data_IF_105755922340
#
_entry.id   IF_105755922340
#
_cell.length_a   1.000
_cell.length_b   1.000
_cell.length_c   1.000
_cell.angle_alpha   90.00
_cell.angle_beta   90.00
_cell.angle_gamma   90.00
#
_symmetry.space_group_name_H-M   'P 1'
#
loop_
_entity.id
_entity.type
_entity.pdbx_description
1 polymer ?
#
# COMPACT_ATOMS: atom_id res chain seq x y z
N UNK A 1 10.64 -38.73 -70.89
CA UNK A 1 11.21 -39.31 -69.56
C UNK A 1 11.78 -38.11 -68.47
N UNK A 2 10.94 -37.53 -67.61
CA UNK A 2 10.99 -36.29 -66.67
C UNK A 2 11.24 -36.81 -65.84
N UNK A 3 12.79 -36.55 -64.90
CA UNK A 3 12.75 -36.78 -63.60
C UNK A 3 12.40 -35.98 -62.42
N UNK A 4 11.29 -36.00 -62.00
CA UNK A 4 10.49 -35.33 -60.97
C UNK A 4 11.91 -35.42 -59.61
N UNK A 5 12.11 -33.95 -59.06
CA UNK A 5 13.66 -33.79 -58.14
C UNK A 5 12.11 -33.46 -57.47
N UNK A 6 12.28 -34.07 -56.22
CA UNK A 6 11.51 -33.61 -54.82
C UNK A 6 12.54 -33.27 -54.40
N UNK A 7 12.23 -31.92 -53.69
CA UNK A 7 13.02 -30.73 -52.75
C UNK A 7 12.56 -31.02 -51.23
N UNK A 8 12.92 -31.81 -50.29
CA UNK A 8 12.55 -31.98 -48.95
C UNK A 8 12.52 -30.45 -48.51
N UNK A 9 11.93 -29.77 -48.33
CA UNK A 9 12.05 -28.62 -46.70
C UNK A 9 12.29 -29.34 -45.69
N UNK A 10 13.68 -29.19 -44.78
CA UNK A 10 13.64 -29.62 -43.89
C UNK A 10 13.45 -28.18 -42.70
N UNK A 11 12.23 -28.11 -42.64
CA UNK A 11 12.19 -27.14 -41.37
C UNK A 11 12.72 -27.07 -40.07
N UNK A 12 13.83 -26.51 -39.99
CA UNK A 12 14.20 -27.12 -38.25
C UNK A 12 13.77 -26.00 -37.59
N UNK A 13 12.66 -26.20 -36.93
CA UNK A 13 12.12 -25.60 -35.68
C UNK A 13 12.93 -24.88 -34.59
N UNK A 14 13.96 -24.17 -34.54
CA UNK A 14 14.32 -23.32 -33.29
C UNK A 14 13.69 -23.36 -32.57
N UNK A 15 13.21 -24.60 -31.31
CA UNK A 15 12.46 -24.19 -30.27
C UNK A 15 13.13 -23.22 -29.34
N UNK A 16 13.12 -22.07 -29.13
CA UNK A 16 13.68 -21.09 -28.34
C UNK A 16 12.86 -21.85 -26.80
N UNK A 17 13.92 -22.51 -26.64
CA UNK A 17 13.54 -23.24 -24.90
C UNK A 17 14.11 -21.55 -23.99
N UNK A 18 13.51 -20.63 -24.09
CA UNK A 18 13.74 -19.44 -23.14
C UNK A 18 13.76 -20.44 -21.72
N UNK A 19 14.87 -20.29 -20.78
CA UNK A 19 14.88 -20.72 -19.73
C UNK A 19 13.81 -20.05 -18.71
N UNK A 20 13.08 -20.54 -17.96
CA UNK A 20 12.17 -20.23 -17.52
C UNK A 20 12.91 -20.19 -15.72
N UNK A 21 13.04 -18.67 -15.48
CA UNK A 21 13.48 -18.58 -14.39
C UNK A 21 13.21 -19.65 -12.71
N UNK A 22 14.20 -20.36 -12.49
CA UNK A 22 13.28 -20.86 -11.40
C UNK A 22 12.65 -20.11 -10.37
N UNK A 23 12.30 -20.60 -9.27
CA UNK A 23 11.73 -19.69 -8.41
C UNK A 23 12.53 -19.24 -7.64
N UNK A 24 14.06 -19.63 -7.01
CA UNK A 24 14.84 -19.25 -6.39
C UNK A 24 15.47 -17.97 -6.79
N UNK A 25 16.01 -18.13 -8.33
CA UNK A 25 16.57 -17.26 -9.14
C UNK A 25 15.39 -15.86 -8.50
N UNK A 26 14.08 -16.01 -9.42
CA UNK A 26 13.02 -15.13 -9.02
C UNK A 26 13.14 -14.44 -7.38
N UNK A 27 13.19 -14.80 -6.54
CA UNK A 27 13.37 -14.49 -5.32
C UNK A 27 14.47 -13.96 -5.18
N UNK A 28 15.68 -13.92 -5.52
CA UNK A 28 16.67 -13.19 -5.41
C UNK A 28 16.77 -12.02 -6.18
N UNK A 29 16.00 -12.12 -7.09
CA UNK A 29 16.21 -10.65 -7.90
C UNK A 29 15.06 -9.68 -7.16
N UNK A 30 13.48 -10.41 -6.85
CA UNK A 30 12.91 -9.68 -5.87
C UNK A 30 13.82 -9.24 -4.76
N UNK A 31 14.65 -10.06 -3.84
CA UNK A 31 15.32 -9.42 -3.12
C UNK A 31 16.22 -8.43 -3.02
N UNK A 32 17.43 -8.46 -4.28
CA UNK A 32 17.55 -7.30 -4.92
C UNK A 32 17.65 -5.69 -5.31
N UNK A 33 15.76 -5.90 -5.81
CA UNK A 33 15.16 -5.31 -6.54
C UNK A 33 14.23 -4.14 -5.58
N UNK A 34 13.93 -4.98 -4.18
CA UNK A 34 13.00 -4.63 -3.66
C UNK A 34 13.61 -3.25 -2.63
N UNK A 35 15.05 -3.08 -1.60
CA UNK A 35 15.97 -1.86 -1.62
C UNK A 35 15.84 -0.73 -2.59
N UNK A 36 15.95 -0.88 -3.74
CA UNK A 36 15.58 0.21 -5.02
C UNK A 36 14.65 0.45 -5.50
N UNK A 37 13.13 0.22 -5.81
CA UNK A 37 12.21 0.50 -6.18
C UNK A 37 11.44 1.72 -5.57
N UNK A 38 12.40 2.64 -5.06
CA UNK A 38 12.32 3.94 -5.38
C UNK A 38 12.30 4.92 -6.36
N UNK A 39 12.91 3.69 -7.98
CA UNK A 39 12.66 4.13 -9.22
C UNK A 39 11.86 3.28 -9.81
N UNK A 40 11.00 4.22 -10.81
CA UNK A 40 9.92 3.38 -11.41
C UNK A 40 10.04 2.08 -12.54
N UNK A 41 11.27 2.37 -12.56
CA UNK A 41 11.95 0.97 -13.60
C UNK A 41 12.24 -0.18 -12.92
N UNK A 42 12.85 -0.04 -11.93
CA UNK A 42 13.06 -1.03 -10.41
C UNK A 42 11.62 -1.67 -9.64
N UNK A 43 10.34 -1.02 -9.52
CA UNK A 43 9.54 -0.73 -9.21
C UNK A 43 8.60 -1.93 -10.31
N UNK A 44 8.68 -1.81 -11.50
CA UNK A 44 8.02 -1.87 -12.53
C UNK A 44 7.90 -3.40 -12.73
N UNK A 45 9.89 -3.63 -12.95
CA UNK A 45 10.48 -5.03 -12.90
C UNK A 45 10.30 -5.66 -11.55
N UNK A 46 9.95 -5.01 -10.25
CA UNK A 46 9.74 -6.21 -8.98
C UNK A 46 8.40 -6.50 -9.10
N UNK A 47 7.25 -5.49 -9.96
CA UNK A 47 6.05 -6.55 -9.78
C UNK A 47 5.85 -7.48 -10.38
N UNK A 48 6.60 -7.18 -11.92
CA UNK A 48 6.42 -8.65 -12.98
C UNK A 48 7.32 -9.74 -12.41
N UNK A 49 8.35 -9.59 -11.80
CA UNK A 49 9.22 -10.43 -11.15
C UNK A 49 8.14 -11.22 -9.73
N UNK A 50 7.43 -10.94 -9.05
CA UNK A 50 6.21 -11.23 -7.91
C UNK A 50 4.60 -11.99 -9.07
N UNK A 51 4.66 -10.91 -10.22
CA UNK A 51 3.77 -11.99 -10.97
C UNK A 51 4.09 -13.07 -11.73
N UNK A 52 5.64 -13.23 -11.51
CA UNK A 52 6.31 -15.00 -11.91
C UNK A 52 6.27 -15.56 -10.96
N UNK A 53 6.62 -15.21 -9.73
CA UNK A 53 6.02 -15.60 -8.39
C UNK A 53 4.98 -16.32 -8.64
N UNK A 54 3.63 -15.62 -8.62
CA UNK A 54 2.66 -15.85 -8.39
C UNK A 54 2.07 -16.78 -9.43
N UNK A 55 2.53 -16.50 -10.56
CA UNK A 55 2.18 -17.90 -11.91
C UNK A 55 3.30 -19.22 -11.65
N UNK A 56 3.90 -18.83 -10.40
CA UNK A 56 4.12 -20.45 -10.20
C UNK A 56 4.15 -21.27 -9.03
N UNK A 57 3.97 -20.42 -7.96
CA UNK A 57 2.58 -20.81 -7.00
C UNK A 57 1.34 -20.23 -7.33
N UNK A 58 0.31 -20.15 -7.59
CA UNK A 58 -0.77 -19.84 -7.55
C UNK A 58 -1.64 -19.74 -6.07
N UNK A 59 -1.72 -18.94 -5.61
CA UNK A 59 -2.23 -18.72 -4.38
C UNK A 59 -1.75 -18.42 -3.14
N UNK A 60 -0.38 -18.17 -3.40
CA UNK A 60 0.51 -18.11 -2.73
C UNK A 60 -0.07 -16.65 -1.45
N UNK A 61 -0.31 -16.77 -0.75
CA UNK A 61 -0.74 -15.52 0.15
C UNK A 61 0.50 -14.72 0.47
N UNK A 62 1.27 -15.16 0.63
CA UNK A 62 2.95 -13.57 1.08
C UNK A 62 3.04 -12.95 -0.12
N UNK A 63 2.89 -14.02 -1.28
CA UNK A 63 3.34 -13.74 -2.93
C UNK A 63 2.00 -12.09 -3.09
N UNK A 64 1.09 -12.80 -2.79
CA UNK A 64 -0.42 -12.22 -2.90
C UNK A 64 0.12 -10.53 -2.16
N UNK A 65 -0.10 -10.86 -1.06
CA UNK A 65 0.11 -9.69 0.04
C UNK A 65 1.33 -8.72 -0.63
N UNK A 66 2.47 -9.29 -1.13
CA UNK A 66 3.95 -8.46 -1.66
C UNK A 66 3.25 -7.61 -3.04
N UNK A 67 2.32 -8.48 -3.64
CA UNK A 67 1.74 -7.83 -4.79
C UNK A 67 1.02 -6.60 -4.65
N UNK A 68 0.51 -6.77 -3.66
CA UNK A 68 -0.92 -5.60 -3.15
C UNK A 68 -0.03 -4.61 -2.55
N UNK A 69 0.94 -4.50 -1.68
CA UNK A 69 2.30 -3.57 -1.25
C UNK A 69 2.75 -2.73 -2.35
N UNK A 70 3.13 -3.87 -3.40
CA UNK A 70 3.80 -2.66 -4.74
C UNK A 70 3.10 -2.46 -5.54
N UNK A 71 1.75 -2.57 -5.98
CA UNK A 71 0.39 -1.91 -7.00
C UNK A 71 0.28 -0.53 -5.88
N UNK A 72 0.02 -0.66 -4.63
CA UNK A 72 0.09 0.94 -3.91
C UNK A 72 0.87 1.22 -3.59
N UNK A 73 2.70 1.02 -3.40
CA UNK A 73 3.11 1.75 -4.19
C UNK A 73 3.71 2.48 -4.65
N UNK A 74 3.25 1.59 -5.98
CA UNK A 74 3.13 2.01 -7.46
C UNK A 74 2.11 3.23 -8.03
N UNK A 75 1.20 3.29 -7.27
CA UNK A 75 0.42 4.61 -7.75
C UNK A 75 1.05 6.09 -6.82
N UNK A 76 2.12 5.68 -6.10
CA UNK A 76 3.21 6.81 -5.93
C UNK A 76 3.72 7.73 -6.78
N UNK A 77 3.92 6.97 -8.08
CA UNK A 77 4.62 7.17 -9.29
C UNK A 77 3.20 8.26 -10.41
N UNK A 78 2.04 7.11 -10.27
CA UNK A 78 1.36 7.75 -10.88
C UNK A 78 0.33 8.43 -11.22
N UNK A 79 -0.02 9.38 -12.72
CA UNK A 79 -0.47 10.71 -12.06
C UNK A 79 -2.51 10.18 -11.90
N UNK A 80 -2.69 11.67 -11.36
CA UNK A 80 -4.01 11.21 -10.81
C UNK A 80 -5.33 9.92 -11.25
N UNK A 81 -5.43 10.35 -12.52
CA UNK A 81 -6.15 10.08 -13.49
C UNK A 81 -5.58 8.15 -13.63
N UNK A 82 -4.73 7.98 -13.17
CA UNK A 82 -4.39 6.72 -13.31
C UNK A 82 -4.31 5.72 -12.03
N UNK A 83 -4.72 6.60 -10.92
CA UNK A 83 -4.52 6.13 -9.23
C UNK A 83 -5.52 4.62 -9.24
N UNK A 84 -6.68 5.53 -9.59
CA UNK A 84 -7.72 4.32 -9.59
C UNK A 84 -8.17 3.21 -10.08
N UNK A 85 -6.84 2.72 -11.22
CA UNK A 85 -6.76 1.35 -11.81
C UNK A 85 -5.73 0.65 -10.76
N UNK A 86 -4.84 1.49 -10.66
CA UNK A 86 -3.84 1.06 -9.47
C UNK A 86 -4.30 0.53 -8.43
N UNK A 87 -4.51 1.34 -7.56
CA UNK A 87 -5.44 0.86 -6.25
C UNK A 87 -6.37 -0.12 -6.49
N UNK A 88 -7.02 -0.50 -7.27
CA UNK A 88 -8.05 -1.33 -7.54
C UNK A 88 -7.46 -2.51 -7.82
N UNK A 89 -6.24 -2.89 -8.59
CA UNK A 89 -5.52 -3.86 -8.70
C UNK A 89 -4.85 -4.24 -7.36
N UNK A 90 -4.29 -3.21 -6.61
CA UNK A 90 -3.39 -3.52 -4.77
C UNK A 90 -4.44 -4.11 -4.13
N UNK A 91 -5.78 -3.48 -4.68
CA UNK A 91 -6.73 -3.76 -3.76
C UNK A 91 -7.45 -5.32 -4.10
N UNK A 92 -7.46 -5.98 -4.96
CA UNK A 92 -7.61 -6.79 -5.66
C UNK A 92 -6.84 -8.13 -4.97
N UNK A 93 -5.53 -8.33 -5.24
CA UNK A 93 -4.10 -8.44 -4.86
C UNK A 93 -4.25 -8.80 -3.28
N UNK A 94 -4.62 -7.59 -2.25
CA UNK A 94 -4.68 -7.96 -1.39
C UNK A 94 -5.93 -9.03 -0.59
N UNK A 95 -7.14 -8.45 -1.16
CA UNK A 95 -8.37 -9.34 -0.79
C UNK A 95 -7.88 -10.94 -1.37
N UNK A 96 -7.38 -11.22 -2.35
CA UNK A 96 -6.98 -12.59 -2.49
C UNK A 96 -6.00 -13.04 -1.41
N UNK A 97 -5.15 -11.94 -1.15
CA UNK A 97 -4.30 -12.82 0.08
C UNK A 97 -4.69 -13.07 1.55
N UNK A 98 -5.79 -12.56 1.61
CA UNK A 98 -6.77 -12.67 2.75
C UNK A 98 -7.42 -14.36 2.34
N UNK A 99 -7.58 -14.84 1.39
CA UNK A 99 -7.87 -16.23 0.68
C UNK A 99 -9.73 -15.94 -0.22
N UNK A 100 -9.89 -14.57 -0.47
CA UNK A 100 -11.11 -14.13 -1.09
C UNK A 100 -10.47 -14.02 -2.55
N UNK A 101 -11.79 -14.07 -3.66
CA UNK A 101 -11.13 -14.24 -5.27
C UNK A 101 -10.48 -12.83 -5.55
N UNK A 102 -11.09 -12.36 -4.98
CA UNK A 102 -10.92 -11.00 -5.15
C UNK A 102 -11.29 -9.10 -4.93
N UNK A 103 -11.47 -8.43 -5.55
CA UNK A 103 -11.52 -7.43 -4.62
C UNK A 103 -13.30 -7.15 -4.77
N UNK A 104 -14.24 -7.84 -5.80
CA UNK A 104 -15.73 -7.52 -5.68
C UNK A 104 -16.18 -8.08 -4.60
N UNK A 105 -15.36 -9.67 -4.00
CA UNK A 105 -15.96 -10.61 -2.89
C UNK A 105 -15.43 -9.61 -2.04
N UNK A 106 -14.28 -8.69 -1.57
CA UNK A 106 -14.25 -8.25 -0.46
C UNK A 106 -15.09 -6.78 -0.19
N UNK A 107 -15.50 -5.94 -1.33
CA UNK A 107 -16.79 -5.35 -1.17
C UNK A 107 -17.83 -5.63 -0.77
N UNK A 108 -18.05 -6.96 -1.21
CA UNK A 108 -19.71 -7.14 -0.43
C UNK A 108 -19.81 -8.18 0.73
N UNK A 109 -18.50 -8.43 1.55
CA UNK A 109 -18.17 -8.92 2.59
C UNK A 109 -19.62 -8.02 3.60
N UNK A 110 -19.79 -8.80 4.46
CA UNK A 110 -20.71 -8.30 5.78
C UNK A 110 -19.79 -7.93 6.90
N UNK A 111 -20.19 -6.92 7.55
CA UNK A 111 -18.78 -6.82 8.87
C UNK A 111 -18.82 -8.41 9.93
N UNK A 112 -19.71 -8.68 9.68
CA UNK A 112 -19.20 -10.62 10.61
C UNK A 112 -18.75 -11.20 10.01
N UNK A 113 -18.35 -11.64 8.47
CA UNK A 113 -17.50 -12.24 8.03
C UNK A 113 -16.57 -11.34 7.50
N UNK A 114 -16.38 -10.13 7.57
CA UNK A 114 -14.76 -9.61 7.59
C UNK A 114 -14.53 -9.95 8.72
N UNK A 115 -15.21 -9.80 10.11
CA UNK A 115 -14.28 -9.84 11.20
C UNK A 115 -13.97 -11.46 11.55
N UNK A 116 -15.01 -12.39 11.02
CA UNK A 116 -14.51 -13.76 11.14
C UNK A 116 -13.11 -14.11 9.90
N UNK A 117 -12.89 -13.88 9.19
CA UNK A 117 -12.01 -14.00 8.11
C UNK A 117 -10.76 -12.86 8.81
N UNK A 118 -10.79 -11.36 9.43
CA UNK A 118 -9.64 -11.29 10.16
C UNK A 118 -9.34 -11.74 11.25
N UNK A 119 -10.14 -12.74 12.42
CA UNK A 119 -9.69 -13.46 12.98
C UNK A 119 -8.80 -14.21 13.03
N UNK A 120 -8.95 -15.14 12.22
CA UNK A 120 -7.98 -16.35 11.71
C UNK A 120 -6.69 -15.84 10.64
N UNK A 121 -6.46 -13.95 10.33
CA UNK A 121 -5.51 -14.11 9.56
C UNK A 121 -4.66 -13.31 10.45
N UNK A 122 -3.10 -14.20 10.25
CA UNK A 122 -2.47 -14.13 11.52
C UNK A 122 -0.96 -12.90 10.59
N UNK A 123 -1.03 -12.66 9.22
CA UNK A 123 -0.14 -12.26 8.87
C UNK A 123 -0.92 -10.29 8.59
N UNK A 124 0.28 -9.44 8.85
CA UNK A 124 -0.46 -7.69 9.20
C UNK A 124 -0.25 -7.69 7.48
N UNK A 125 0.71 -7.86 7.00
CA UNK A 125 0.88 -7.46 5.64
C UNK A 125 -0.66 -7.68 5.10
N UNK A 126 -0.81 -8.65 4.93
CA UNK A 126 -2.04 -9.01 3.71
C UNK A 126 -3.19 -8.06 4.33
N UNK A 127 -3.33 -7.52 5.87
CA UNK A 127 -4.47 -7.02 6.17
C UNK A 127 -4.47 -5.22 5.82
N UNK A 128 -3.22 -5.05 6.40
CA UNK A 128 -2.41 -3.55 6.24
C UNK A 128 -2.86 -3.22 4.58
N UNK A 129 -1.87 -3.74 4.01
CA UNK A 129 -2.03 -3.09 2.40
C UNK A 129 -3.31 -3.42 1.62
N UNK A 130 -3.94 -4.64 2.16
CA UNK A 130 -5.83 -4.39 1.68
C UNK A 130 -6.41 -3.19 2.21
N UNK A 131 -5.90 -2.93 3.18
CA UNK A 131 -6.83 -1.92 4.37
C UNK A 131 -6.60 -0.76 3.94
N UNK A 132 -4.80 -0.42 3.61
CA UNK A 132 -4.62 1.02 2.57
C UNK A 132 -5.01 0.92 1.23
N UNK A 133 -5.17 -0.20 0.65
CA UNK A 133 -5.23 0.18 -1.20
C UNK A 133 -7.12 0.60 -0.81
N UNK A 134 -7.92 -0.21 -0.40
CA UNK A 134 -9.16 0.01 0.05
C UNK A 134 -9.58 1.13 0.47
N UNK A 135 -8.81 1.98 1.71
CA UNK A 135 -8.75 2.95 2.14
C UNK A 135 -9.00 4.28 1.11
N UNK A 136 -7.44 4.37 0.25
CA UNK A 136 -7.63 5.49 -0.81
C UNK A 136 -8.62 5.28 -1.93
N UNK A 137 -9.25 3.90 -2.10
CA UNK A 137 -10.17 4.11 -2.91
C UNK A 137 -11.46 4.67 -2.20
N UNK A 138 -11.74 4.43 -1.04
CA UNK A 138 -12.89 5.10 -0.65
C UNK A 138 -13.40 6.76 -1.51
N UNK A 139 -12.00 7.38 -1.30
CA UNK A 139 -12.18 8.98 -2.20
C UNK A 139 -12.46 9.26 -3.85
N UNK A 140 -12.60 7.87 -4.01
CA UNK A 140 -12.62 7.50 -5.75
C UNK A 140 -14.22 6.47 -5.70
N UNK A 141 -15.08 6.14 -4.80
CA UNK A 141 -16.04 5.30 -5.02
C UNK A 141 -17.30 6.40 -4.75
N UNK A 142 -18.77 5.90 -4.95
CA UNK A 142 -20.09 6.12 -4.73
C UNK A 142 -19.86 6.51 -3.25
N UNK A 143 -20.18 7.98 -2.67
CA UNK A 143 -20.20 8.14 -1.14
C UNK A 143 -20.88 7.18 -0.58
N UNK A 144 -22.23 6.61 -0.92
CA UNK A 144 -22.72 5.83 -0.10
C UNK A 144 -21.64 4.25 0.27
N UNK A 145 -20.94 3.93 -0.64
CA UNK A 145 -20.24 2.67 -0.72
C UNK A 145 -19.21 2.88 -0.20
N UNK A 146 -18.66 4.29 0.31
CA UNK A 146 -17.69 4.93 0.86
C UNK A 146 -17.79 4.84 2.24
N UNK A 147 -18.86 4.62 2.49
CA UNK A 147 -19.30 5.53 3.95
C UNK A 147 -19.65 3.93 4.79
N UNK A 148 -20.23 3.19 4.30
CA UNK A 148 -20.44 1.93 5.03
C UNK A 148 -19.52 1.23 4.57
N UNK A 149 -18.23 1.37 3.95
CA UNK A 149 -16.84 0.94 3.89
C UNK A 149 -15.68 1.59 5.81
N UNK A 150 -16.13 2.07 5.81
CA UNK A 150 -15.25 2.68 6.83
C UNK A 150 -15.17 2.01 8.21
N UNK A 151 -16.26 1.44 8.28
CA UNK A 151 -16.24 0.82 9.51
C UNK A 151 -15.33 -1.05 9.43
N UNK A 152 -15.23 -1.07 8.21
CA UNK A 152 -14.77 -2.48 7.52
C UNK A 152 -12.86 -1.99 7.89
N UNK A 153 -12.86 -0.81 7.26
CA UNK A 153 -11.49 -0.56 7.14
C UNK A 153 -10.90 -0.08 8.45
N UNK A 154 -11.35 0.43 9.50
CA UNK A 154 -11.17 0.53 10.86
C UNK A 154 -10.90 -0.80 12.05
N UNK A 155 -11.80 -1.70 11.37
CA UNK A 155 -11.69 -3.21 11.81
C UNK A 155 -10.61 -3.97 11.24
N UNK A 156 -9.86 -3.69 10.05
CA UNK A 156 -8.89 -3.93 9.59
C UNK A 156 -7.48 -3.17 10.20
N UNK A 157 -7.55 -2.11 10.36
CA UNK A 157 -6.50 -1.46 11.18
C UNK A 157 -6.22 -1.68 12.48
N UNK A 158 -7.39 -1.67 13.13
CA UNK A 158 -7.68 -2.33 14.61
C UNK A 158 -6.63 -3.90 14.82
N UNK A 159 -7.16 -4.63 13.95
CA UNK A 159 -6.98 -6.42 13.59
C UNK A 159 -5.08 -6.25 13.12
N UNK A 160 -4.61 -5.03 12.61
CA UNK A 160 -3.12 -4.75 12.27
C UNK A 160 -2.30 -4.43 13.56
N UNK A 161 -3.21 -3.52 14.04
CA UNK A 161 -2.58 -3.09 15.95
C UNK A 161 -2.63 -4.37 16.55
N UNK A 162 -3.43 -4.95 16.68
CA UNK A 162 -3.72 -6.31 17.86
C UNK A 162 -2.31 -7.57 17.27
N UNK A 163 -2.19 -7.51 15.86
CA UNK A 163 -1.33 -8.44 15.27
C UNK A 163 0.37 -7.99 15.60
N UNK A 164 0.30 -6.58 15.18
CA UNK A 164 2.05 -6.08 15.17
C UNK A 164 2.01 -4.94 14.98
N UNK A 165 1.90 -3.62 16.58
CA UNK A 165 1.68 -2.60 16.45
C UNK A 165 2.93 -1.69 15.95
N UNK A 166 3.95 -2.78 15.96
CA UNK A 166 5.11 -2.10 15.21
C UNK A 166 5.64 -2.39 13.63
N UNK A 167 4.53 -3.39 13.32
CA UNK A 167 4.69 -3.72 11.98
C UNK A 167 4.52 -2.47 11.05
N UNK A 168 5.89 -2.85 9.98
CA UNK A 168 6.10 -1.90 8.82
C UNK A 168 6.21 0.02 9.55
N UNK A 169 6.88 0.22 10.21
CA UNK A 169 7.67 0.96 11.16
C UNK A 169 6.03 2.04 11.98
N UNK A 170 5.01 0.88 12.52
CA UNK A 170 3.99 2.13 13.08
C UNK A 170 2.66 2.03 12.00
N UNK A 171 3.15 1.70 10.75
CA UNK A 171 1.94 1.94 9.94
C UNK A 171 0.29 1.75 10.64
N UNK A 172 -0.12 0.73 11.33
CA UNK A 172 -1.14 0.24 11.56
C UNK A 172 -1.66 1.63 12.52
N UNK A 173 -1.28 1.69 13.37
CA UNK A 173 -1.22 3.27 14.59
C UNK A 173 -1.64 4.24 13.78
N UNK A 174 -0.43 4.28 12.80
CA UNK A 174 -0.45 5.78 11.75
C UNK A 174 -1.86 5.96 10.90
N UNK A 175 -2.44 4.67 9.95
CA UNK A 175 -3.19 5.04 9.35
C UNK A 175 -4.53 4.53 10.05
N UNK A 176 -4.63 3.86 11.36
CA UNK A 176 -5.89 4.26 12.48
C UNK A 176 -6.05 5.79 12.69
N UNK A 177 -4.90 6.21 12.85
CA UNK A 177 -5.09 7.87 13.17
C UNK A 177 -5.38 8.87 12.62
N UNK A 178 -4.73 8.06 11.03
CA UNK A 178 -5.63 9.00 9.62
C UNK A 178 -7.25 8.70 9.67
N UNK A 179 -7.25 7.52 9.85
CA UNK A 179 -8.85 7.34 9.39
C UNK A 179 -9.76 8.10 10.77
N UNK A 180 -9.23 7.68 11.82
CA UNK A 180 -10.09 8.81 13.03
C UNK A 180 -10.04 10.36 12.30
N UNK A 181 -8.65 10.61 11.86
CA UNK A 181 -8.79 12.03 11.61
C UNK A 181 -9.76 12.77 10.84
N UNK A 182 -10.32 11.79 10.08
CA UNK A 182 -10.68 12.33 8.73
C UNK A 182 -12.16 11.72 8.91
N UNK A 183 -12.47 10.61 9.81
CA UNK A 183 -13.80 10.66 10.84
C UNK A 183 -14.23 11.69 11.29
N UNK A 184 -13.19 12.70 11.88
CA UNK A 184 -13.61 13.72 12.91
C UNK A 184 -14.27 14.78 12.22
N UNK A 185 -14.25 14.94 11.01
CA UNK A 185 -14.97 15.71 10.16
C UNK A 185 -16.68 15.61 10.62
N UNK A 186 -16.87 14.66 10.43
CA UNK A 186 -18.22 13.83 10.85
C UNK A 186 -18.58 13.45 12.14
N UNK A 187 -17.77 14.12 13.18
CA UNK A 187 -17.79 13.29 14.78
C UNK A 187 -18.97 12.93 15.72
N UNK A 188 -20.04 13.85 15.02
CA UNK A 188 -21.43 13.70 15.66
C UNK A 188 -22.04 12.19 15.41
N UNK A 189 -21.92 11.83 13.80
CA UNK A 189 -22.60 10.45 13.25
C UNK A 189 -21.36 9.25 13.73
N UNK A 190 -20.02 9.54 14.63
CA UNK A 190 -18.84 8.67 14.70
C UNK A 190 -18.53 8.70 15.87
N UNK A 191 -18.85 9.75 16.69
CA UNK A 191 -18.57 9.75 18.07
C UNK A 191 -17.05 9.65 18.17
N UNK A 192 -16.05 10.68 16.93
CA UNK A 192 -14.77 10.40 17.19
C UNK A 192 -14.83 11.90 17.03
N UNK A 193 -13.73 11.73 17.92
CA UNK A 193 -13.11 13.35 18.39
C UNK A 193 -11.47 13.28 17.29
N UNK A 194 -10.87 14.53 16.65
CA UNK A 194 -9.87 15.06 16.33
C UNK A 194 -8.60 14.38 17.19
N UNK A 195 -9.14 14.66 18.47
CA UNK A 195 -7.92 14.77 19.43
C UNK A 195 -7.56 13.06 19.78
N UNK A 196 -8.74 12.23 19.52
CA UNK A 196 -8.18 10.76 19.52
C UNK A 196 -7.39 10.02 18.46
N UNK A 197 -7.10 11.06 17.38
CA UNK A 197 -6.22 10.44 16.47
C UNK A 197 -4.90 10.81 16.88
N UNK A 198 -5.02 11.77 17.32
CA UNK A 198 -3.28 12.49 18.00
C UNK A 198 -2.37 11.16 18.44
N UNK A 199 -3.22 10.71 19.57
CA UNK A 199 -2.48 9.43 20.37
C UNK A 199 -1.84 8.26 19.88
N UNK A 200 -2.76 7.96 18.41
CA UNK A 200 -2.19 6.83 17.47
C UNK A 200 -0.93 7.22 16.66
N UNK A 201 -1.08 8.78 16.21
CA UNK A 201 -0.01 9.56 15.83
C UNK A 201 1.19 9.40 16.70
N UNK A 202 1.16 9.51 17.73
CA UNK A 202 2.11 10.10 18.70
C UNK A 202 2.90 8.87 18.96
N UNK A 203 2.12 7.71 19.12
CA UNK A 203 2.03 6.18 19.00
C UNK A 203 3.43 5.64 18.06
N UNK A 204 2.87 5.86 16.73
CA UNK A 204 3.62 5.54 15.26
C UNK A 204 5.01 6.34 15.59
N UNK A 205 4.94 7.74 16.26
CA UNK A 205 6.29 7.86 16.51
C UNK A 205 7.55 7.31 17.35
N UNK A 206 6.62 6.93 18.04
CA UNK A 206 7.31 6.08 19.28
C UNK A 206 7.89 4.80 18.86
N UNK A 207 7.05 3.97 17.97
CA UNK A 207 7.27 2.47 17.23
C UNK A 207 8.84 2.77 16.80
N UNK A 208 8.63 3.62 15.77
CA UNK A 208 9.46 3.98 14.89
C UNK A 208 9.66 5.26 14.05
N UNK A 209 10.54 6.82 14.90
CA UNK A 209 11.00 7.96 14.26
C UNK A 209 11.12 7.83 13.26
N UNK A 210 11.80 7.05 12.93
CA UNK A 210 12.60 6.51 11.37
C UNK A 210 12.06 6.56 10.07
N UNK A 211 10.52 6.04 10.33
CA UNK A 211 9.98 5.75 8.71
C UNK A 211 8.91 7.63 8.95
N UNK A 212 9.57 8.22 8.60
CA UNK A 212 9.40 9.61 7.92
C UNK A 212 7.79 9.98 7.43
N UNK A 213 7.12 8.91 6.50
CA UNK A 213 5.43 8.79 6.76
C UNK A 213 4.86 8.97 7.80
N UNK A 214 5.17 8.81 9.38
CA UNK A 214 4.33 8.92 10.49
C UNK A 214 4.28 10.51 10.54
N UNK A 215 6.13 10.95 10.67
CA UNK A 215 5.72 12.74 10.10
C UNK A 215 4.92 13.22 9.77
N UNK A 216 5.02 12.92 8.00
CA UNK A 216 4.10 13.34 7.03
C UNK A 216 2.48 13.30 7.66
N UNK A 217 1.87 12.01 7.73
CA UNK A 217 0.46 11.89 8.48
C UNK A 217 0.07 12.75 9.79
N UNK A 218 1.12 12.74 10.57
CA UNK A 218 0.62 13.30 11.71
C UNK A 218 0.38 14.65 11.24
N UNK A 219 1.33 15.40 10.59
CA UNK A 219 1.31 16.67 9.88
C UNK A 219 0.16 17.04 9.74
N UNK A 220 -0.03 16.06 8.22
CA UNK A 220 -1.13 16.76 7.12
C UNK A 220 -2.31 16.08 7.71
N UNK A 221 -2.55 14.74 8.28
CA UNK A 221 -4.15 14.56 9.12
C UNK A 221 -4.39 15.08 10.38
N UNK A 222 -3.63 15.51 11.27
CA UNK A 222 -4.06 15.94 12.62
C UNK A 222 -3.47 17.61 12.48
N UNK A 223 -2.40 17.76 12.70
CA UNK A 223 -1.96 19.38 12.82
C UNK A 223 -2.37 20.42 12.30
N UNK A 224 -2.78 19.88 10.74
CA UNK A 224 -3.31 21.17 9.80
C UNK A 224 -4.65 20.97 10.38
N UNK A 225 -5.39 20.00 10.30
CA UNK A 225 -6.63 20.28 10.85
C UNK A 225 -7.12 20.69 12.48
N UNK A 226 -6.57 20.24 13.02
CA UNK A 226 -6.21 21.10 14.70
C UNK A 226 -5.91 22.75 13.98
N UNK A 227 -5.26 22.97 13.46
CA UNK A 227 -5.00 24.47 13.49
C UNK A 227 -3.44 24.58 13.96
N UNK A 228 -2.73 23.68 14.46
CA UNK A 228 -1.56 23.64 15.26
C UNK A 228 -0.22 23.43 14.02
N UNK A 229 0.14 25.17 13.66
CA UNK A 229 1.03 25.75 12.77
C UNK A 229 2.54 25.03 13.21
N UNK A 230 2.52 25.55 14.45
CA UNK A 230 3.94 25.06 14.78
C UNK A 230 4.48 23.75 14.93
N UNK A 231 3.35 22.54 15.47
CA UNK A 231 3.51 21.25 15.27
C UNK A 231 3.66 20.77 14.04
N UNK A 232 2.96 21.27 12.81
CA UNK A 232 2.71 21.15 11.59
C UNK A 232 4.56 21.28 10.98
N UNK A 233 4.66 22.79 11.43
CA UNK A 233 6.17 23.26 10.60
C UNK A 233 6.92 22.13 11.17
N UNK A 234 7.27 21.96 12.51
CA UNK A 234 8.10 21.18 13.10
C UNK A 234 8.26 19.67 13.06
N UNK A 235 7.03 18.77 12.75
CA UNK A 235 6.97 17.41 12.02
C UNK A 235 7.79 17.87 10.61
N UNK A 236 7.41 18.86 9.42
CA UNK A 236 8.14 18.77 8.17
C UNK A 236 9.34 18.61 8.31
N UNK A 237 9.87 19.81 9.05
CA UNK A 237 11.71 20.41 9.25
C UNK A 237 12.39 19.10 9.53
N UNK A 238 11.67 18.18 10.47
CA UNK A 238 12.34 16.75 10.94
C UNK A 238 12.23 15.80 9.75
N UNK A 239 11.64 15.56 9.25
CA UNK A 239 11.14 14.80 7.96
C UNK A 239 12.15 15.22 6.67
N UNK A 240 12.53 16.72 6.55
CA UNK A 240 13.77 17.41 5.56
C UNK A 240 15.37 16.74 5.86
N UNK A 241 15.62 17.14 7.42
CA UNK A 241 16.80 16.85 8.34
C UNK A 241 16.90 15.71 8.55
N UNK A 242 15.94 14.80 8.47
CA UNK A 242 16.22 13.33 8.89
C UNK A 242 17.28 12.45 7.86
N UNK A 243 18.54 11.55 8.12
CA UNK A 243 18.09 10.49 6.43
C UNK A 243 17.51 9.62 6.10
N UNK A 244 17.78 9.21 5.13
CA UNK A 244 16.86 8.35 4.84
C UNK A 244 16.66 6.77 5.30
N UNK A 245 17.84 6.32 5.66
CA UNK A 245 17.84 5.38 6.73
C UNK A 245 17.63 4.04 5.21
N UNK A 246 16.79 3.49 6.74
CA UNK A 246 16.16 1.76 6.72
C UNK A 246 14.66 1.91 5.58
N UNK A 247 14.00 2.72 5.41
CA UNK A 247 13.34 3.29 4.49
C UNK A 247 13.01 3.85 3.36
N UNK A 248 13.99 3.28 2.37
CA UNK A 248 14.61 4.08 1.42
C UNK A 248 13.65 4.73 0.23
N UNK A 249 12.18 3.33 -0.05
CA UNK A 249 11.31 4.41 -0.95
C UNK A 249 10.29 5.36 -0.17
N UNK A 250 9.83 4.93 1.47
CA UNK A 250 8.70 5.82 1.56
C UNK A 250 9.34 7.13 2.24
N UNK A 251 10.65 7.45 2.79
CA UNK A 251 11.53 8.15 3.18
C UNK A 251 11.73 8.82 2.02
N UNK A 252 12.17 8.84 1.06
CA UNK A 252 12.03 9.82 -0.26
C UNK A 252 10.92 10.55 -0.55
N UNK A 253 9.88 9.54 -0.45
CA UNK A 253 8.62 10.13 -0.54
C UNK A 253 8.21 11.49 0.65
N UNK A 254 8.55 10.66 1.84
CA UNK A 254 8.16 11.87 2.74
C UNK A 254 8.86 13.17 2.86
N UNK A 255 9.88 13.15 2.18
CA UNK A 255 10.93 14.32 2.02
C UNK A 255 10.47 14.97 0.84
N UNK A 256 9.51 14.72 -0.26
CA UNK A 256 8.86 15.27 -1.07
C UNK A 256 8.07 16.20 -0.97
N UNK A 257 6.81 15.14 0.43
CA UNK A 257 5.69 16.05 0.95
C UNK A 257 5.67 16.41 1.42
N UNK A 258 6.83 16.46 2.34
CA UNK A 258 7.51 17.68 3.25
C UNK A 258 7.79 19.43 3.29
N UNK A 259 8.59 19.11 1.76
CA UNK A 259 8.65 20.33 0.73
C UNK A 259 7.84 20.83 0.00
N UNK A 260 6.46 20.33 -0.08
CA UNK A 260 5.62 20.29 -0.74
C UNK A 260 4.67 21.24 0.15
N UNK A 261 4.41 20.52 1.19
CA UNK A 261 3.64 21.25 2.61
C UNK A 261 4.29 22.42 3.03
N UNK A 262 5.57 22.56 3.20
CA UNK A 262 6.05 23.54 3.54
C UNK A 262 6.16 24.74 3.07
N UNK A 263 6.00 24.64 1.41
CA UNK A 263 5.56 25.60 0.20
C UNK A 263 4.97 26.22 0.19
N UNK A 264 3.75 25.59 0.80
CA UNK A 264 2.13 25.62 0.59
C UNK A 264 1.67 26.10 2.29
N UNK A 265 2.29 26.03 3.42
CA UNK A 265 2.33 26.10 4.60
C UNK A 265 1.26 27.50 5.20
N UNK A 266 1.14 28.69 4.43
CA UNK A 266 0.61 29.82 4.69
C UNK A 266 -1.07 29.37 3.30
N UNK A 267 -1.06 28.78 3.12
CA UNK A 267 -2.59 28.50 2.43
C UNK A 267 -3.20 27.72 3.45
N UNK A 268 -2.49 26.56 4.26
CA UNK A 268 -3.56 25.67 5.26
C UNK A 268 -3.46 26.39 6.68
N UNK A 269 -2.77 27.58 6.77
CA UNK A 269 -3.35 28.15 8.22
C UNK A 269 -3.90 29.25 8.16
N UNK A 270 -4.53 30.41 7.21
CA UNK A 270 -4.98 31.09 6.83
C UNK A 270 -6.38 31.53 7.59
#
# INVERSE_FOLDING_TARGET
MMRRVLSVLVVVGMAWAGWAQSVADLTAEAEALFPIRYELANMERLIGVYEALLAAEPGNATVLAQLAQLWYERAVFAPEEEKEAILRTAADYGFRSLGLSGLDEGLTLSDGDLRALLARTTDPAAILWTGHSWGLLLGRMNPFAAFASLGKIRTMYERVIELDPGYWGGSGPQAYGALLANLSDYGILFGVKLADAKTYFEWALTLDPTYLENHIAYAWEYARRAKERALFEDLLHYVLEAPIGDWPFWNRHAKVKAAEYLHEVDRHFR
#
